data_IF_529439272251
#
_entry.id   IF_529439272251
#
_cell.length_a   1.000
_cell.length_b   1.000
_cell.length_c   1.000
_cell.angle_alpha   90.00
_cell.angle_beta   90.00
_cell.angle_gamma   90.00
#
_symmetry.space_group_name_H-M   'P 1'
#
loop_
_entity.id
_entity.type
_entity.pdbx_description
1 polymer ?
#
# COMPACT_ATOMS: atom_id res chain seq x y z
N UNK A 1 19.31 4.12 -12.19
CA UNK A 1 18.95 4.10 -13.01
C UNK A 1 17.46 4.01 -13.08
N UNK A 2 16.28 4.76 -13.49
CA UNK A 2 14.77 5.15 -13.83
C UNK A 2 14.56 3.89 -14.50
N UNK A 3 13.78 3.47 -14.70
CA UNK A 3 13.26 2.62 -15.68
C UNK A 3 11.67 2.80 -15.94
N UNK A 4 10.71 2.84 -16.90
CA UNK A 4 9.44 3.05 -16.91
C UNK A 4 9.28 2.21 -18.30
N UNK A 5 7.85 1.81 -18.64
CA UNK A 5 7.23 0.73 -19.92
C UNK A 5 5.76 0.42 -19.55
N UNK A 6 5.79 -0.47 -19.98
CA UNK A 6 3.77 -0.96 -20.29
C UNK A 6 3.83 -2.17 -19.03
N UNK A 7 2.97 -2.61 -18.18
CA UNK A 7 2.64 -4.17 -17.70
C UNK A 7 2.03 -4.97 -18.40
N UNK A 8 1.94 -4.77 -19.99
CA UNK A 8 2.23 -5.86 -20.57
C UNK A 8 3.45 -5.94 -21.28
N UNK A 9 4.73 -5.32 -21.19
CA UNK A 9 5.88 -6.08 -22.01
C UNK A 9 6.60 -6.30 -20.38
N UNK A 10 6.79 -5.69 -18.62
CA UNK A 10 7.08 -6.12 -17.95
C UNK A 10 6.09 -5.72 -16.91
N UNK A 11 5.52 -7.53 -16.56
CA UNK A 11 4.52 -7.60 -15.70
C UNK A 11 4.34 -7.31 -14.31
N UNK A 12 3.83 -6.40 -13.16
CA UNK A 12 4.10 -6.43 -12.14
C UNK A 12 4.42 -7.51 -11.22
N UNK A 13 4.52 -8.43 -11.20
CA UNK A 13 5.22 -9.51 -10.48
C UNK A 13 6.71 -10.05 -10.83
N UNK A 14 7.15 -9.53 -12.50
CA UNK A 14 8.36 -9.34 -12.50
C UNK A 14 8.82 -8.27 -12.03
N UNK A 15 8.70 -6.89 -12.05
CA UNK A 15 8.76 -5.70 -11.52
C UNK A 15 9.12 -5.70 -9.75
N UNK A 16 8.20 -6.17 -9.24
CA UNK A 16 8.57 -6.06 -8.16
C UNK A 16 9.39 -7.62 -7.67
N UNK A 17 9.71 -8.71 -8.25
CA UNK A 17 10.60 -9.63 -7.98
C UNK A 17 12.28 -8.95 -8.14
N UNK A 18 12.25 -8.13 -8.96
CA UNK A 18 13.33 -7.34 -9.54
C UNK A 18 13.82 -6.42 -8.82
N UNK A 19 13.21 -5.60 -8.21
CA UNK A 19 13.32 -4.43 -6.82
C UNK A 19 13.85 -5.63 -5.82
N UNK A 20 12.87 -6.43 -5.33
CA UNK A 20 12.95 -7.53 -4.01
C UNK A 20 14.65 -8.02 -4.48
N UNK A 21 14.78 -8.72 -5.31
CA UNK A 21 16.48 -9.80 -5.36
C UNK A 21 17.15 -8.67 -6.00
N UNK A 22 17.13 -7.61 -6.73
CA UNK A 22 18.09 -6.18 -6.96
C UNK A 22 17.73 -5.78 -5.35
N UNK A 23 17.47 -5.74 -4.60
CA UNK A 23 17.31 -4.75 -3.32
C UNK A 23 17.55 -3.29 -3.93
N UNK A 24 16.38 -3.00 -4.90
CA UNK A 24 16.32 -1.85 -5.22
C UNK A 24 15.80 -0.66 -3.73
N UNK A 25 16.13 0.66 -3.95
CA UNK A 25 15.36 1.41 -3.04
C UNK A 25 14.91 2.75 -4.31
N UNK A 26 13.81 3.04 -3.98
CA UNK A 26 12.84 4.19 -4.80
C UNK A 26 11.93 3.84 -4.89
N UNK A 27 11.21 4.29 -5.86
CA UNK A 27 9.36 4.22 -5.61
C UNK A 27 8.87 3.73 -6.86
N UNK A 28 8.18 2.38 -6.90
CA UNK A 28 7.11 3.07 -8.06
C UNK A 28 5.95 3.08 -8.45
N UNK A 29 5.67 3.67 -9.15
CA UNK A 29 4.53 4.28 -9.41
C UNK A 29 3.85 3.35 -10.80
N UNK A 30 2.27 3.01 -10.71
CA UNK A 30 1.89 2.22 -11.52
C UNK A 30 0.67 3.27 -12.14
N UNK A 31 0.11 3.93 -13.29
CA UNK A 31 -0.88 3.90 -13.45
C UNK A 31 -1.93 3.39 -14.07
N UNK A 32 -2.63 3.13 -14.20
CA UNK A 32 -3.67 2.45 -14.91
C UNK A 32 -5.19 2.86 -14.74
N UNK A 33 -5.90 3.32 -15.84
CA UNK A 33 -6.92 4.24 -16.02
C UNK A 33 -6.28 5.69 -15.13
N UNK A 34 -7.70 5.99 -14.57
CA UNK A 34 -7.79 7.16 -13.94
C UNK A 34 -7.11 7.39 -12.24
N UNK A 35 -5.94 5.95 -12.18
CA UNK A 35 -5.61 5.92 -10.87
C UNK A 35 -4.24 5.23 -10.95
N UNK A 36 -3.28 6.01 -9.86
CA UNK A 36 -2.25 5.52 -9.57
C UNK A 36 -1.57 5.19 -8.24
N UNK A 37 -1.60 4.19 -8.17
CA UNK A 37 -0.59 3.91 -7.17
C UNK A 37 0.75 4.32 -6.96
N UNK A 38 0.93 4.44 -6.11
CA UNK A 38 2.70 4.57 -5.45
C UNK A 38 3.39 4.03 -4.47
N UNK A 39 4.36 2.93 -4.84
CA UNK A 39 4.49 2.06 -3.88
C UNK A 39 6.36 2.65 -4.13
N UNK A 40 6.89 2.51 -1.99
CA UNK A 40 8.48 3.07 -2.25
C UNK A 40 8.94 1.94 -1.44
N UNK A 41 10.12 1.65 -1.88
CA UNK A 41 10.91 0.29 -1.56
C UNK A 41 12.55 0.51 -0.71
N UNK A 42 12.86 0.54 0.21
CA UNK A 42 13.92 0.15 0.95
C UNK A 42 14.52 -0.67 0.60
N UNK A 43 16.03 -0.76 0.04
CA UNK A 43 16.34 -2.25 0.11
C UNK A 43 15.96 -3.44 -0.30
N UNK A 44 14.82 -3.13 -1.38
CA UNK A 44 14.09 -4.44 -1.69
C UNK A 44 12.65 -4.60 -0.88
N UNK A 45 12.71 -3.88 0.08
CA UNK A 45 10.79 -3.84 1.50
C UNK A 45 10.42 -3.03 0.35
N UNK A 46 9.10 -3.28 0.81
CA UNK A 46 8.56 -1.85 1.19
C UNK A 46 8.15 -1.51 2.10
N UNK A 47 7.81 -0.09 1.79
CA UNK A 47 8.47 0.82 3.19
C UNK A 47 7.54 1.40 2.84
N UNK A 48 6.25 1.91 2.19
CA UNK A 48 5.45 3.31 1.80
C UNK A 48 4.50 2.64 0.66
N UNK A 49 3.40 2.71 1.08
CA UNK A 49 2.31 2.58 -0.55
C UNK A 49 1.39 3.60 -0.01
N UNK A 50 0.68 4.12 -1.31
CA UNK A 50 -0.34 5.05 -1.61
C UNK A 50 -1.42 4.88 -2.81
N UNK A 51 -2.63 5.44 -3.15
CA UNK A 51 -3.39 5.10 -3.98
C UNK A 51 -4.27 6.77 -3.82
N UNK A 52 -4.30 6.73 -5.54
CA UNK A 52 -5.46 7.96 -5.43
C UNK A 52 -6.94 7.42 -5.75
N UNK A 53 -7.28 6.50 -5.91
CA UNK A 53 -8.90 5.57 -5.00
C UNK A 53 -9.06 6.12 -3.78
N UNK A 54 -10.01 6.89 -3.38
CA UNK A 54 -9.81 7.27 -1.93
C UNK A 54 -10.45 5.67 -0.78
N UNK A 55 -11.22 4.66 -1.24
CA UNK A 55 -11.65 3.59 -0.63
C UNK A 55 -10.31 2.73 -0.47
N UNK A 56 -9.09 3.28 -0.85
CA UNK A 56 -7.75 2.58 -0.81
C UNK A 56 -6.58 3.43 0.20
N UNK A 57 -7.41 4.84 0.54
CA UNK A 57 -6.43 5.61 1.24
C UNK A 57 -6.36 5.09 2.89
N UNK A 58 -5.48 5.05 3.55
CA UNK A 58 -5.20 4.77 5.04
C UNK A 58 -5.86 5.04 5.88
N UNK A 59 -6.89 6.78 5.64
CA UNK A 59 -7.94 7.05 6.71
C UNK A 59 -9.50 6.30 6.07
N UNK A 60 -9.57 6.19 4.60
CA UNK A 60 -10.93 5.56 4.17
C UNK A 60 -11.04 3.74 5.08
N UNK A 61 -9.97 3.37 4.79
CA UNK A 61 -9.68 1.85 5.25
C UNK A 61 -9.38 1.86 6.94
N UNK A 62 -9.41 2.78 7.90
CA UNK A 62 -10.08 3.06 9.31
C UNK A 62 -11.37 3.29 9.38
N UNK A 63 -11.52 4.15 8.87
CA UNK A 63 -12.94 5.20 9.09
C UNK A 63 -13.80 3.50 8.87
N UNK A 64 -13.71 3.08 7.62
CA UNK A 64 -14.80 2.06 7.16
C UNK A 64 -14.26 1.10 8.50
N UNK A 65 -13.47 0.89 9.10
CA UNK A 65 -13.46 -0.39 9.81
C UNK A 65 -13.65 0.13 11.49
N UNK A 66 -14.54 1.67 11.84
CA UNK A 66 -14.62 2.19 12.93
C UNK A 66 -13.55 2.42 13.63
N UNK A 67 -12.17 2.54 13.46
CA UNK A 67 -11.14 3.06 14.07
C UNK A 67 -10.95 4.16 13.96
N UNK A 68 -11.58 4.71 13.24
CA UNK A 68 -10.92 6.54 13.29
C UNK A 68 -12.68 6.79 12.54
N UNK A 69 -12.95 8.24 13.32
CA UNK A 69 -13.97 8.87 13.04
C UNK A 69 -13.70 9.48 11.85
N UNK A 70 -14.76 10.66 11.06
CA UNK A 70 -14.93 11.44 9.92
C UNK A 70 -14.52 12.47 10.88
N UNK A 71 -14.48 13.30 11.69
CA UNK A 71 -14.10 14.02 12.65
C UNK A 71 -12.86 13.89 13.13
N UNK A 72 -12.25 12.99 13.51
CA UNK A 72 -10.87 13.30 13.86
C UNK A 72 -9.87 12.41 12.48
N UNK A 73 -10.55 12.13 11.73
CA UNK A 73 -9.82 11.90 10.23
C UNK A 73 -9.36 13.50 9.91
N UNK A 74 -10.26 14.39 9.76
CA UNK A 74 -10.29 15.80 9.25
C UNK A 74 -9.75 16.72 10.27
N UNK A 75 -9.26 16.21 11.42
CA UNK A 75 -8.55 17.04 12.49
C UNK A 75 -6.87 16.68 12.01
N UNK A 76 -6.78 15.11 12.08
CA UNK A 76 -5.81 14.82 11.28
C UNK A 76 -5.14 14.98 9.82
N UNK A 77 -5.89 15.23 8.99
CA UNK A 77 -5.45 15.40 7.84
C UNK A 77 -5.11 17.21 7.69
N UNK A 78 -6.16 18.15 8.55
CA UNK A 78 -4.99 19.29 8.72
C UNK A 78 -3.88 19.32 8.97
N UNK A 79 -3.70 18.73 10.32
CA UNK A 79 -2.21 18.82 10.72
C UNK A 79 -1.10 18.39 9.76
N UNK A 80 -1.82 17.66 9.08
CA UNK A 80 -0.82 16.36 7.57
C UNK A 80 -0.20 17.50 6.85
N UNK A 81 -1.05 18.43 6.65
CA UNK A 81 -0.96 19.42 5.32
C UNK A 81 -0.17 20.34 6.32
N UNK A 82 -0.44 20.82 6.89
CA UNK A 82 0.17 22.04 7.43
C UNK A 82 1.93 21.65 8.02
N UNK A 83 2.17 20.34 8.67
CA UNK A 83 3.06 19.56 8.99
C UNK A 83 4.02 18.65 7.95
N UNK A 84 3.55 18.68 6.56
CA UNK A 84 4.01 17.74 5.86
C UNK A 84 4.54 16.22 6.34
N UNK A 85 3.63 15.49 6.88
CA UNK A 85 3.44 14.71 7.77
C UNK A 85 2.69 13.43 7.54
N UNK A 86 3.05 12.16 7.87
CA UNK A 86 2.41 11.27 7.14
C UNK A 86 1.34 11.12 8.23
N UNK A 87 -0.18 10.36 7.55
CA UNK A 87 -1.16 10.33 8.38
C UNK A 87 -1.38 9.61 9.48
N UNK A 88 -0.42 8.28 8.78
CA UNK A 88 -0.41 7.15 10.18
C UNK A 88 0.87 8.15 11.61
N UNK A 89 1.62 8.91 11.12
CA UNK A 89 2.22 9.70 12.17
C UNK A 89 1.39 10.57 13.08
N UNK A 90 0.76 11.57 12.31
CA UNK A 90 -0.32 12.60 13.16
C UNK A 90 -0.96 11.40 13.77
N UNK A 91 -1.84 10.57 13.64
CA UNK A 91 -2.87 9.06 14.52
C UNK A 91 -1.68 9.05 15.58
N UNK A 92 -0.85 8.64 15.30
CA UNK A 92 0.30 7.85 16.62
C UNK A 92 -0.17 9.38 17.71
N UNK A 93 0.43 10.60 16.58
CA UNK A 93 0.85 11.85 18.00
C UNK A 93 -0.08 12.11 18.08
N UNK A 94 -1.18 12.25 18.05
CA UNK A 94 -2.90 13.01 18.18
C UNK A 94 -2.94 11.52 19.60
N UNK A 95 -2.58 10.19 19.64
CA UNK A 95 -2.94 9.25 20.58
C UNK A 95 -4.31 8.87 19.95
N UNK A 96 -4.62 8.87 18.78
CA UNK A 96 -6.36 8.10 18.34
C UNK A 96 -5.91 6.85 18.06
N UNK A 97 -4.97 6.35 17.84
CA UNK A 97 -4.54 4.72 17.82
C UNK A 97 -3.42 4.05 18.44
N UNK A 98 -2.89 3.19 19.12
CA UNK A 98 -1.65 2.37 18.83
C UNK A 98 -0.75 2.57 18.06
N UNK A 99 0.69 3.03 18.44
CA UNK A 99 1.73 2.96 17.35
C UNK A 99 1.54 1.54 16.64
N UNK A 100 1.67 0.32 17.29
CA UNK A 100 1.50 -1.05 16.54
C UNK A 100 0.36 -1.38 16.04
N UNK A 101 -0.81 -1.19 16.28
CA UNK A 101 -1.95 -1.22 15.98
C UNK A 101 -1.91 -0.54 14.43
N UNK A 102 -1.45 0.69 14.26
CA UNK A 102 -1.30 1.55 13.07
C UNK A 102 -0.56 0.85 12.40
N UNK A 103 0.98 0.29 12.60
CA UNK A 103 1.34 -0.35 11.62
C UNK A 103 1.03 -1.58 11.32
N UNK A 104 0.24 -2.20 12.04
CA UNK A 104 -0.45 -4.03 11.86
C UNK A 104 -1.45 -2.93 10.73
N UNK A 105 -2.31 -2.00 10.52
CA UNK A 105 -2.78 -1.55 9.66
C UNK A 105 -2.34 -1.01 8.10
N UNK A 106 -1.10 -0.55 8.46
CA UNK A 106 -0.67 -0.09 7.50
C UNK A 106 -0.13 -1.19 6.35
N UNK A 107 0.54 -2.51 7.35
CA UNK A 107 0.66 -3.72 6.70
C UNK A 107 0.02 -4.26 5.93
N UNK A 108 -1.18 -4.42 6.58
CA UNK A 108 -2.30 -5.34 6.01
C UNK A 108 -2.74 -4.25 4.36
N UNK A 109 -2.82 -3.18 5.06
CA UNK A 109 -2.96 -1.94 3.39
C UNK A 109 -1.87 -2.61 2.11
N UNK A 110 -0.55 -2.37 2.65
CA UNK A 110 0.70 -2.40 1.48
C UNK A 110 0.69 -4.23 1.24
N UNK A 111 0.48 -5.34 1.64
CA UNK A 111 0.04 -6.13 1.12
C UNK A 111 -1.26 -6.62 0.37
N UNK A 112 -2.24 -5.96 0.50
CA UNK A 112 -3.40 -5.83 -0.52
C UNK A 112 -3.07 -5.29 -1.66
N UNK A 113 -2.29 -4.10 -1.54
CA UNK A 113 -2.02 -2.94 -2.70
C UNK A 113 -1.14 -4.04 -3.71
N UNK A 114 -0.14 -4.73 -3.03
CA UNK A 114 0.92 -5.80 -3.64
C UNK A 114 0.17 -6.73 -4.26
N UNK A 115 -0.82 -6.91 -4.14
CA UNK A 115 -1.33 -8.12 -4.55
C UNK A 115 -3.01 -7.64 -5.71
N UNK A 116 -3.49 -6.46 -5.21
CA UNK A 116 -4.14 -6.01 -6.20
C UNK A 116 -3.20 -5.67 -7.60
N UNK A 117 -1.87 -5.19 -7.39
CA UNK A 117 -0.97 -4.75 -8.92
C UNK A 117 -1.16 -6.03 -9.71
N UNK A 118 -0.22 -7.43 -8.23
CA UNK A 118 -0.40 -8.75 -9.40
C UNK A 118 -1.63 -8.59 -10.03
N UNK A 119 -2.72 -8.47 -9.91
CA UNK A 119 -3.77 -8.88 -11.10
C UNK A 119 -3.52 -7.71 -12.45
N UNK A 120 -3.22 -6.66 -12.17
CA UNK A 120 -3.09 -5.32 -13.03
C UNK A 120 -2.13 -6.07 -14.27
N UNK A 121 -3.15 -5.97 -15.15
CA UNK A 121 -2.54 -6.58 -16.69
C UNK A 121 -2.38 -5.68 -18.01
N UNK A 122 -2.88 -4.22 -17.49
CA UNK A 122 -2.45 -2.75 -18.23
C UNK A 122 -2.60 -1.64 -17.31
N UNK A 123 -1.81 -0.66 -18.02
CA UNK A 123 -0.88 0.38 -17.43
C UNK A 123 0.22 0.70 -17.84
N UNK A 124 1.12 1.85 -17.84
CA UNK A 124 2.12 1.87 -17.29
C UNK A 124 2.76 2.01 -16.06
N UNK A 125 4.18 1.74 -16.08
CA UNK A 125 4.69 1.84 -15.14
C UNK A 125 6.38 3.06 -15.09
N UNK A 126 6.66 3.17 -13.96
CA UNK A 126 7.64 3.95 -13.65
C UNK A 126 8.38 3.90 -12.25
N UNK A 127 9.46 3.50 -12.02
CA UNK A 127 10.57 3.35 -11.13
C UNK A 127 11.36 4.32 -11.33
N UNK A 128 11.15 4.96 -9.83
CA UNK A 128 12.08 6.37 -9.72
C UNK A 128 13.52 5.57 -8.83
N UNK A 129 14.05 5.55 -9.00
CA UNK A 129 15.46 5.37 -8.30
C UNK A 129 16.11 6.42 -7.64
N UNK A 130 16.29 5.45 -6.04
CA UNK A 130 16.65 6.58 -4.99
C UNK A 130 15.78 7.70 -4.67
N UNK A 131 14.25 7.83 -5.47
CA UNK A 131 13.58 8.77 -4.88
C UNK A 131 12.31 7.80 -3.66
N UNK A 132 12.83 8.27 -2.48
CA UNK A 132 11.84 8.24 -1.40
C UNK A 132 11.08 9.26 -1.11
N UNK A 133 9.66 9.16 -0.80
CA UNK A 133 8.98 10.24 -0.07
C UNK A 133 9.34 10.64 0.87
N UNK A 134 9.22 12.21 0.94
CA UNK A 134 9.92 12.81 1.81
C UNK A 134 8.48 13.47 2.61
N UNK A 135 8.60 12.23 3.48
CA UNK A 135 7.88 12.16 4.66
C UNK A 135 8.10 11.22 5.76
N UNK A 136 7.88 11.90 7.16
CA UNK A 136 8.21 10.90 8.32
C UNK A 136 6.92 10.21 8.41
N UNK A 137 7.61 8.73 8.44
CA UNK A 137 6.88 7.22 8.09
C UNK A 137 7.26 6.84 9.45
N UNK A 138 6.40 6.00 9.77
CA UNK A 138 6.23 4.85 11.01
C UNK A 138 7.24 3.40 10.09
N UNK A 139 7.39 2.64 11.43
CA UNK A 139 8.82 1.83 10.86
C UNK A 139 7.77 0.80 10.21
N UNK A 140 7.43 0.76 8.71
CA UNK A 140 6.99 -0.31 7.92
C UNK A 140 7.87 -1.09 7.01
N UNK A 141 7.84 -2.17 7.32
CA UNK A 141 9.08 -3.15 6.26
C UNK A 141 7.73 -4.34 5.91
N UNK A 142 7.80 -4.66 4.45
CA UNK A 142 7.20 -5.29 3.97
C UNK A 142 7.93 -6.09 2.97
N UNK A 143 8.57 -7.57 3.24
CA UNK A 143 9.16 -8.62 2.49
C UNK A 143 7.92 -9.08 1.03
N UNK A 144 8.71 -7.82 0.04
CA UNK A 144 8.14 -7.90 -1.15
C UNK A 144 8.00 -10.19 -2.09
N UNK A 145 9.13 -10.68 -2.17
CA UNK A 145 9.38 -11.63 -1.91
C UNK A 145 8.42 -12.71 -1.63
N UNK A 146 8.45 -12.62 -0.06
CA UNK A 146 7.31 -13.25 0.83
C UNK A 146 6.12 -13.15 0.00
N UNK A 147 5.79 -11.71 -0.01
CA UNK A 147 4.36 -11.62 -0.27
C UNK A 147 3.86 -11.94 -1.70
N UNK A 148 4.59 -12.14 -2.53
CA UNK A 148 4.07 -12.52 -4.14
C UNK A 148 4.41 -14.13 -3.78
N UNK A 149 5.16 -14.88 -2.68
CA UNK A 149 5.16 -15.91 -2.77
C UNK A 149 3.82 -17.11 -2.00
N UNK A 150 3.37 -15.72 -1.05
CA UNK A 150 1.88 -16.15 -0.86
C UNK A 150 0.80 -16.07 -1.31
N UNK A 151 0.95 -14.75 -2.67
CA UNK A 151 -0.15 -14.77 -3.30
C UNK A 151 0.26 -15.72 -4.39
N UNK A 152 0.98 -16.00 -4.91
CA UNK A 152 0.91 -17.44 -5.67
C UNK A 152 0.48 -18.82 -5.59
N UNK A 153 0.92 -19.08 -3.72
CA UNK A 153 0.27 -20.10 -3.60
C UNK A 153 -1.02 -20.21 -3.08
N UNK A 154 -2.04 -18.89 -2.62
CA UNK A 154 -3.07 -18.87 -2.67
C UNK A 154 -4.09 -18.79 -4.17
N UNK A 155 -3.27 -18.12 -5.59
CA UNK A 155 -3.76 -18.43 -6.70
C UNK A 155 -3.75 -20.27 -7.74
N UNK A 156 -2.61 -21.01 -6.87
CA UNK A 156 -2.76 -22.20 -6.65
C UNK A 156 -3.48 -23.25 -6.21
N UNK A 157 -4.08 -22.79 -4.97
CA UNK A 157 -4.43 -23.64 -4.54
C UNK A 157 -5.98 -23.34 -4.43
N UNK A 158 -6.37 -22.06 -4.91
CA UNK A 158 -8.19 -21.65 -5.50
C UNK A 158 -8.72 -22.17 -6.49
N UNK A 159 -7.63 -22.43 -7.43
CA UNK A 159 -8.45 -23.55 -9.18
C UNK A 159 -9.79 -22.52 -8.88
N UNK A 160 -10.60 -22.00 -8.67
CA UNK A 160 -12.01 -21.08 -9.18
C UNK A 160 -12.12 -20.20 -7.79
N UNK A 161 -12.58 -19.14 -8.47
CA UNK A 161 -12.36 -18.14 -7.41
C UNK A 161 -13.83 -17.91 -6.37
N UNK A 162 -13.57 -17.99 -5.35
CA UNK A 162 -14.27 -17.45 -4.43
C UNK A 162 -13.73 -16.33 -3.38
N UNK A 163 -14.05 -15.23 -3.39
CA UNK A 163 -14.19 -13.86 -3.13
C UNK A 163 -15.16 -13.46 -1.62
N UNK A 164 -14.23 -14.19 -0.51
CA UNK A 164 -15.25 -14.44 0.34
C UNK A 164 -14.01 -15.26 1.60
N UNK A 165 -13.37 -14.65 2.71
CA UNK A 165 -13.59 -13.44 3.15
C UNK A 165 -12.65 -12.38 3.82
N UNK A 166 -12.55 -11.68 3.40
CA UNK A 166 -11.01 -10.56 3.79
C UNK A 166 -10.01 -10.67 2.73
N UNK A 167 -9.41 -9.42 2.43
CA UNK A 167 -7.79 -8.83 2.68
C UNK A 167 -8.38 -7.94 3.34
N UNK A 168 -10.04 -6.89 3.67
CA UNK A 168 -10.39 -6.30 4.41
C UNK A 168 -11.99 -6.80 4.30
N UNK A 169 -12.27 -6.81 5.60
CA UNK A 169 -13.67 -7.53 6.40
C UNK A 169 -14.06 -5.62 6.58
N UNK A 170 -15.02 -5.34 5.99
CA UNK A 170 -15.66 -3.79 6.96
C UNK A 170 -17.27 -4.48 7.45
N UNK A 171 -16.66 -5.07 9.08
CA UNK A 171 -17.84 -5.71 9.37
C UNK A 171 -18.08 -4.36 10.14
N UNK A 172 -19.55 -3.81 9.62
CA UNK A 172 -20.12 -2.68 10.45
C UNK A 172 -20.81 -3.35 11.55
N UNK A 173 -20.95 -3.06 12.70
CA UNK A 173 -22.07 -4.01 13.39
C UNK A 173 -23.72 -3.54 12.91
N UNK A 174 -24.30 -4.63 13.03
CA UNK A 174 -25.61 -3.84 13.23
C UNK A 174 -26.20 -3.28 14.52
N UNK A 175 -26.85 -1.75 14.64
CA UNK A 175 -26.97 -1.49 15.56
C UNK A 175 -28.29 -2.40 15.83
#
# INVERSE_FOLDING_TARGET
MSIQGSLKTMPVPELLMWISSCQKTGTLEVASGDHLEQIAFDVGFLIYSASTELEKTFGHILIARGMLSEAQHTQARRIREDQRIALAKVLKDLHILPEDEIVRMLRKKAEAEIFELFKSVKGEFRFLDDELPDLDLLPLRVDVARALLRITQQMDESGNYDYDQSGIRFDIPPG
#
